data_IF_374926572167
#
_entry.id   IF_374926572167
#
_cell.length_a   1.000
_cell.length_b   1.000
_cell.length_c   1.000
_cell.angle_alpha   90.00
_cell.angle_beta   90.00
_cell.angle_gamma   90.00
#
_symmetry.space_group_name_H-M   'P 1'
#
loop_
_entity.id
_entity.type
_entity.pdbx_description
1 polymer ?
#
# COMPACT_ATOMS: atom_id res chain seq x y z
N UNK A 1 -11.66 33.48 -57.83
CA UNK A 1 -12.41 32.21 -58.21
C UNK A 1 -10.94 31.27 -57.02
N UNK A 2 -11.57 30.74 -56.49
CA UNK A 2 -11.25 29.02 -55.24
C UNK A 2 -10.23 29.11 -54.48
N UNK A 3 -10.20 28.77 -54.13
CA UNK A 3 -10.77 27.52 -53.05
C UNK A 3 -9.99 27.59 -51.29
N UNK A 4 -10.95 27.04 -50.46
CA UNK A 4 -10.56 27.02 -49.08
C UNK A 4 -9.69 25.59 -48.83
N UNK A 5 -8.57 25.38 -47.84
CA UNK A 5 -8.56 24.09 -46.92
C UNK A 5 -8.26 24.36 -45.81
N UNK A 6 -9.22 23.71 -45.00
CA UNK A 6 -9.43 23.87 -43.64
C UNK A 6 -8.79 22.50 -43.08
N UNK A 7 -7.68 22.96 -42.06
CA UNK A 7 -7.19 21.42 -41.45
C UNK A 7 -8.16 21.57 -40.00
N UNK A 8 -8.72 20.39 -39.63
CA UNK A 8 -9.62 20.30 -38.77
C UNK A 8 -9.19 19.65 -37.12
N UNK A 9 -9.71 20.18 -35.99
CA UNK A 9 -9.08 20.44 -34.79
C UNK A 9 -9.80 19.07 -34.47
N UNK A 10 -9.51 17.80 -34.38
CA UNK A 10 -10.01 16.50 -34.26
C UNK A 10 -9.48 16.42 -31.93
N UNK A 11 -10.35 16.65 -31.74
CA UNK A 11 -11.17 16.14 -30.35
C UNK A 11 -9.86 15.12 -29.77
N UNK A 12 -9.53 16.04 -29.04
CA UNK A 12 -8.60 15.11 -27.58
C UNK A 12 -9.56 14.36 -26.56
N UNK A 13 -9.47 13.26 -26.96
CA UNK A 13 -10.57 12.41 -26.26
C UNK A 13 -9.74 12.48 -24.80
N UNK A 14 -10.35 12.36 -23.63
CA UNK A 14 -10.86 11.99 -22.31
C UNK A 14 -10.13 11.04 -22.52
N UNK A 15 -8.91 10.53 -21.62
CA UNK A 15 -8.40 9.38 -21.60
C UNK A 15 -7.59 9.02 -20.35
N UNK A 16 -7.98 9.35 -19.05
CA UNK A 16 -7.07 9.84 -17.76
C UNK A 16 -7.52 9.47 -16.62
N UNK A 17 -8.76 9.19 -16.63
CA UNK A 17 -9.40 9.28 -14.94
C UNK A 17 -10.11 7.30 -14.34
N UNK A 18 -9.27 6.53 -15.21
CA UNK A 18 -9.45 5.22 -14.67
C UNK A 18 -8.30 4.14 -13.97
N UNK A 19 -7.31 5.07 -13.55
CA UNK A 19 -6.10 4.36 -12.74
C UNK A 19 -5.66 4.66 -11.79
N UNK A 20 -7.03 4.94 -10.97
CA UNK A 20 -6.71 5.13 -9.39
C UNK A 20 -7.41 4.65 -8.57
N UNK A 21 -8.28 3.26 -9.01
CA UNK A 21 -9.00 2.12 -8.58
C UNK A 21 -8.67 0.85 -8.39
N UNK A 22 -7.74 0.28 -8.22
CA UNK A 22 -7.22 -0.84 -7.57
C UNK A 22 -7.71 -1.20 -6.33
N UNK A 23 -8.95 -0.74 -5.58
CA UNK A 23 -9.58 -1.54 -4.12
C UNK A 23 -9.60 -2.73 -4.54
N UNK A 24 -9.35 -3.70 -3.33
CA UNK A 24 -9.07 -5.41 -3.59
C UNK A 24 -10.55 -5.18 -3.11
N UNK A 25 -11.52 -4.56 -3.22
CA UNK A 25 -13.25 -5.18 -3.11
C UNK A 25 -13.12 -6.15 -4.40
N UNK A 26 -12.06 -6.39 -5.58
CA UNK A 26 -12.50 -7.07 -6.45
C UNK A 26 -12.59 -8.51 -6.36
N UNK A 27 -11.82 -8.93 -5.47
CA UNK A 27 -11.61 -10.30 -5.39
C UNK A 27 -11.87 -10.99 -4.21
N UNK A 28 -12.92 -10.71 -3.76
CA UNK A 28 -13.51 -11.00 -2.33
C UNK A 28 -14.86 -12.04 -2.79
N UNK A 29 -13.95 -13.04 -3.04
CA UNK A 29 -15.29 -14.54 -3.76
C UNK A 29 -15.30 -15.55 -2.57
N UNK A 30 -16.01 -15.72 -2.03
CA UNK A 30 -16.77 -16.98 -0.64
C UNK A 30 -15.88 -17.22 0.44
N UNK A 31 -16.17 -16.89 1.48
CA UNK A 31 -15.79 -17.58 2.65
C UNK A 31 -17.03 -18.17 3.52
N UNK A 32 -16.92 -19.19 3.61
CA UNK A 32 -17.77 -20.82 4.50
C UNK A 32 -16.72 -20.60 5.85
N UNK A 33 -17.28 -20.55 6.83
CA UNK A 33 -17.16 -20.43 8.69
C UNK A 33 -16.93 -22.28 9.12
N UNK A 34 -16.34 -22.36 10.02
CA UNK A 34 -16.62 -22.90 11.37
C UNK A 34 -15.89 -22.70 12.42
N UNK A 35 -16.69 -22.92 13.90
CA UNK A 35 -16.33 -22.40 15.44
C UNK A 35 -14.73 -23.52 16.08
N UNK A 36 -14.75 -22.78 17.27
CA UNK A 36 -14.28 -23.66 18.26
C UNK A 36 -12.86 -22.70 18.85
N UNK A 37 -12.48 -22.23 20.21
CA UNK A 37 -11.91 -22.54 20.95
C UNK A 37 -10.63 -21.84 21.19
N UNK A 38 -10.43 -21.07 22.24
CA UNK A 38 -10.08 -20.32 23.54
C UNK A 38 -8.41 -20.46 23.40
N UNK A 39 -7.91 -18.88 23.95
CA UNK A 39 -6.98 -18.46 24.40
C UNK A 39 -6.85 -17.20 24.05
N UNK A 40 -6.90 -15.88 25.12
CA UNK A 40 -6.92 -14.66 25.22
C UNK A 40 -5.38 -14.46 24.53
N UNK A 41 -5.35 -14.82 23.54
CA UNK A 41 -4.09 -14.10 22.57
C UNK A 41 -4.58 -13.02 22.09
N UNK A 42 -3.52 -11.65 23.13
CA UNK A 42 -3.97 -10.19 22.25
C UNK A 42 -3.40 -10.49 20.72
N UNK A 43 -4.24 -10.56 19.95
CA UNK A 43 -4.33 -11.86 18.63
C UNK A 43 -4.32 -10.42 17.43
N UNK A 44 -2.82 -9.95 17.74
CA UNK A 44 -2.06 -9.14 17.02
C UNK A 44 -1.66 -9.53 15.59
N UNK A 45 -2.81 -9.73 14.53
CA UNK A 45 -2.64 -10.24 13.12
C UNK A 45 -2.61 -9.12 12.20
N UNK A 46 -2.08 -8.64 11.26
CA UNK A 46 -1.82 -7.90 10.53
C UNK A 46 -1.56 -8.88 9.18
N UNK A 47 -2.24 -8.85 8.41
CA UNK A 47 -2.39 -9.81 6.77
C UNK A 47 -1.17 -8.89 6.20
N UNK A 48 -0.87 -9.48 5.84
CA UNK A 48 0.09 -8.76 4.77
C UNK A 48 0.09 -9.76 2.85
N UNK A 49 -0.37 -8.91 1.86
CA UNK A 49 -0.52 -9.07 0.55
C UNK A 49 0.67 -8.52 -0.24
N UNK A 50 1.79 -8.94 -0.92
CA UNK A 50 2.59 -8.56 -2.10
C UNK A 50 2.68 -9.29 -3.52
N UNK A 51 2.51 -10.94 -3.32
CA UNK A 51 2.70 -11.94 -4.35
C UNK A 51 1.32 -12.39 -4.60
N UNK A 52 1.01 -12.49 -5.79
CA UNK A 52 -0.20 -13.44 -6.52
C UNK A 52 -0.51 -14.60 -5.18
N UNK A 53 0.43 -15.01 -4.89
CA UNK A 53 -0.31 -16.52 -4.53
C UNK A 53 -0.78 -16.19 -2.93
N UNK A 54 -0.49 -14.99 -2.42
CA UNK A 54 -1.08 -14.15 -1.11
C UNK A 54 -2.67 -13.34 -0.67
N UNK A 55 -3.27 -13.91 -2.51
CA UNK A 55 -4.76 -13.57 -2.71
C UNK A 55 -5.59 -14.39 -1.36
N UNK A 56 -5.54 -15.39 -1.65
CA UNK A 56 -5.77 -16.09 -0.25
C UNK A 56 -5.55 -16.46 1.01
N UNK A 57 -4.21 -17.22 0.96
CA UNK A 57 -3.19 -16.99 1.76
C UNK A 57 -1.99 -15.69 2.50
N UNK A 58 -2.94 -14.89 3.26
CA UNK A 58 -1.80 -13.50 3.40
C UNK A 58 -0.98 -14.00 4.56
N UNK A 59 0.60 -13.28 3.90
CA UNK A 59 1.38 -13.40 5.02
C UNK A 59 1.01 -13.12 6.47
N UNK A 60 1.01 -13.82 7.54
CA UNK A 60 0.53 -13.13 8.65
C UNK A 60 1.23 -12.76 9.65
N UNK A 61 1.65 -11.23 9.96
CA UNK A 61 2.74 -11.04 10.94
C UNK A 61 1.94 -10.56 12.51
N UNK A 62 2.89 -11.49 13.34
CA UNK A 62 2.46 -11.54 14.36
C UNK A 62 3.43 -10.81 15.85
N UNK A 63 4.86 -10.58 15.27
CA UNK A 63 5.67 -9.87 15.64
C UNK A 63 7.23 -8.94 14.98
N UNK A 64 7.90 -8.78 15.70
CA UNK A 64 8.81 -7.95 14.93
C UNK A 64 9.76 -8.49 14.10
N UNK A 65 9.60 -10.09 14.09
CA UNK A 65 10.13 -11.19 12.92
C UNK A 65 9.41 -11.21 12.43
N UNK A 66 8.40 -11.27 12.02
CA UNK A 66 7.69 -11.60 10.91
C UNK A 66 8.22 -10.21 9.70
N UNK A 67 7.95 -9.30 10.73
CA UNK A 67 8.26 -7.56 9.96
C UNK A 67 9.38 -7.64 9.45
N UNK A 68 10.45 -7.86 10.02
CA UNK A 68 11.44 -8.28 9.75
C UNK A 68 11.67 -9.08 8.40
N UNK A 69 11.33 -10.39 8.21
CA UNK A 69 10.71 -10.78 7.38
C UNK A 69 10.44 -10.46 6.17
N UNK A 70 8.96 -9.45 6.15
CA UNK A 70 8.37 -9.30 5.27
C UNK A 70 9.12 -7.98 4.13
N UNK A 71 9.99 -7.08 5.32
CA UNK A 71 11.07 -6.29 4.83
C UNK A 71 12.19 -6.78 3.72
N UNK A 72 12.69 -7.89 4.55
CA UNK A 72 13.53 -8.73 3.29
C UNK A 72 12.85 -9.69 2.25
N UNK A 73 11.45 -10.19 1.89
CA UNK A 73 10.96 -10.10 0.89
C UNK A 73 10.80 -8.98 0.04
N UNK A 74 10.37 -8.00 0.49
CA UNK A 74 9.86 -6.99 -0.38
C UNK A 74 11.24 -6.36 -0.82
N UNK A 75 12.17 -6.41 -0.14
CA UNK A 75 13.63 -6.19 -0.88
C UNK A 75 14.28 -7.21 -1.83
N UNK A 76 13.98 -8.59 -1.92
CA UNK A 76 14.27 -9.45 -2.74
C UNK A 76 13.40 -9.42 -3.67
N UNK A 77 11.96 -9.15 -3.77
CA UNK A 77 11.12 -9.20 -4.92
C UNK A 77 11.28 -8.25 -6.19
N UNK A 78 11.74 -7.40 -6.31
CA UNK A 78 12.20 -6.60 -7.45
C UNK A 78 11.96 -5.79 -7.69
N UNK A 79 11.57 -4.83 -8.89
CA UNK A 79 10.87 -3.80 -9.16
C UNK A 79 9.66 -4.17 -9.55
N UNK A 80 8.97 -5.26 -9.53
CA UNK A 80 7.73 -5.67 -9.48
C UNK A 80 6.50 -5.88 -8.68
N UNK A 81 7.34 -6.43 -7.59
CA UNK A 81 7.26 -6.96 -6.19
C UNK A 81 7.70 -6.38 -4.43
N UNK A 82 8.17 -4.98 -5.19
CA UNK A 82 8.29 -4.44 -3.93
C UNK A 82 7.54 -3.21 -2.61
N UNK A 83 6.24 -3.87 -2.93
CA UNK A 83 4.82 -3.10 -2.05
C UNK A 83 4.07 -4.33 -1.38
N UNK A 84 3.80 -4.49 -0.39
CA UNK A 84 3.17 -4.83 0.30
C UNK A 84 2.00 -4.06 0.34
N UNK A 85 0.90 -4.70 0.80
CA UNK A 85 -0.69 -4.31 1.53
C UNK A 85 -1.14 -4.60 2.73
N UNK A 86 -0.53 -3.68 3.21
CA UNK A 86 -1.61 -4.42 5.00
C UNK A 86 -2.36 -4.13 5.46
N UNK A 87 -3.30 -4.79 6.38
CA UNK A 87 -4.82 -4.71 7.10
C UNK A 87 -5.01 -5.66 8.41
N UNK A 88 -4.40 -4.97 9.09
CA UNK A 88 -5.19 -5.89 10.59
C UNK A 88 -6.23 -6.15 11.00
N UNK A 89 -5.80 -7.44 10.90
CA UNK A 89 -7.59 -8.37 10.98
C UNK A 89 -8.60 -8.42 11.89
N UNK A 90 -8.22 -7.72 12.86
CA UNK A 90 -8.98 -7.33 14.01
C UNK A 90 -9.63 -6.01 13.80
N UNK A 91 -9.81 -4.83 13.08
CA UNK A 91 -10.11 -4.12 12.96
C UNK A 91 -11.45 -4.39 12.12
N UNK A 92 -12.35 -3.30 12.41
CA UNK A 92 -14.10 -3.35 11.86
C UNK A 92 -14.06 -3.26 10.24
N UNK A 93 -14.93 -4.39 9.99
CA UNK A 93 -14.72 -3.75 8.32
C UNK A 93 -15.91 -2.83 7.94
N UNK A 94 -15.60 -1.88 6.77
CA UNK A 94 -16.89 -0.95 6.17
C UNK A 94 -18.12 -2.20 5.98
N UNK A 95 -19.53 -2.19 5.92
CA UNK A 95 -20.46 -2.48 5.55
C UNK A 95 -20.14 -3.15 4.32
N UNK A 96 -19.52 -3.38 3.27
CA UNK A 96 -19.21 -3.84 2.17
C UNK A 96 -18.40 -5.04 2.19
N UNK A 97 -18.01 -5.19 3.84
CA UNK A 97 -16.86 -6.25 4.24
C UNK A 97 -15.41 -6.49 3.73
N UNK A 98 -15.51 -4.85 3.34
CA UNK A 98 -13.97 -4.92 3.05
C UNK A 98 -13.05 -3.79 4.19
N UNK A 99 -11.57 -4.24 4.23
CA UNK A 99 -11.13 -3.35 5.33
C UNK A 99 -11.46 -1.95 5.17
N UNK A 100 -10.92 -0.95 6.84
CA UNK A 100 -11.68 0.05 6.69
C UNK A 100 -10.29 1.11 6.61
N UNK A 101 -9.33 0.66 6.15
CA UNK A 101 -8.28 1.45 6.48
C UNK A 101 -6.85 -0.06 5.59
N UNK A 102 -6.30 0.52 5.16
CA UNK A 102 -4.72 -0.06 4.01
C UNK A 102 -4.02 0.73 4.91
N UNK A 103 -2.61 0.31 4.55
CA UNK A 103 -1.33 0.46 5.28
C UNK A 103 -0.18 -0.16 4.18
N UNK A 104 -0.21 0.53 2.91
CA UNK A 104 1.32 0.20 1.67
C UNK A 104 2.90 0.49 2.62
N UNK A 105 3.41 -0.75 2.35
CA UNK A 105 4.62 -1.00 2.76
C UNK A 105 5.54 -1.20 1.42
N UNK A 106 6.14 -0.06 1.04
CA UNK A 106 7.36 -0.31 0.12
C UNK A 106 9.05 -0.07 0.49
N UNK A 107 9.61 -1.00 0.01
CA UNK A 107 10.67 -1.16 0.26
C UNK A 107 12.01 -1.17 -1.31
N UNK A 108 12.65 -0.08 -1.46
CA UNK A 108 13.63 -0.52 -2.27
C UNK A 108 15.14 -0.66 -2.16
N UNK A 109 15.47 -1.65 -2.80
CA UNK A 109 16.54 -2.31 -2.57
C UNK A 109 17.89 -1.78 -2.64
N UNK A 110 17.89 -1.00 -3.81
CA UNK A 110 19.46 -0.12 -4.34
C UNK A 110 19.70 0.73 -2.93
N UNK A 111 18.75 1.70 -2.36
CA UNK A 111 19.21 2.58 -2.29
C UNK A 111 18.59 2.51 -0.36
N UNK A 112 18.57 1.42 0.03
CA UNK A 112 17.78 1.06 1.48
C UNK A 112 16.73 2.30 1.91
N UNK A 113 15.82 2.61 1.07
CA UNK A 113 14.90 3.89 1.21
C UNK A 113 13.31 2.97 0.95
N UNK A 114 12.31 3.59 1.85
CA UNK A 114 11.30 2.37 1.68
C UNK A 114 10.25 3.64 1.76
N UNK A 115 8.99 3.63 1.51
CA UNK A 115 7.61 4.48 1.20
C UNK A 115 6.53 3.68 2.19
N UNK A 116 5.53 4.60 2.65
CA UNK A 116 4.49 4.40 3.74
C UNK A 116 3.37 4.82 2.84
N UNK A 117 1.91 4.34 2.49
CA UNK A 117 0.89 4.85 2.43
C UNK A 117 0.07 4.70 3.58
N UNK A 118 -0.94 5.56 3.66
CA UNK A 118 -2.00 4.96 4.99
C UNK A 118 -3.10 5.73 4.31
N UNK A 119 -4.45 4.55 4.61
CA UNK A 119 -5.35 5.03 3.89
C UNK A 119 -6.82 4.85 4.89
N UNK A 120 -7.14 5.13 5.05
CA UNK A 120 -8.92 5.19 5.88
C UNK A 120 -9.90 6.50 5.64
N UNK A 121 -10.24 7.24 6.23
CA UNK A 121 -11.03 8.52 5.93
C UNK A 121 -10.22 9.49 5.10
N UNK A 122 -8.81 9.33 5.09
CA UNK A 122 -8.04 9.99 4.22
C UNK A 122 -7.02 9.44 3.22
N UNK A 123 -6.05 9.91 2.67
CA UNK A 123 -5.05 9.45 2.24
C UNK A 123 -3.88 10.11 2.58
N UNK A 124 -2.36 9.06 2.96
CA UNK A 124 -1.35 9.76 3.46
C UNK A 124 -0.24 8.90 3.39
N UNK A 125 0.86 9.57 2.70
CA UNK A 125 1.82 9.04 2.39
C UNK A 125 3.15 9.75 3.12
N UNK A 126 3.84 8.72 3.76
CA UNK A 126 5.50 9.62 4.52
C UNK A 126 6.14 10.54 4.22
N UNK A 127 6.54 11.13 5.09
CA UNK A 127 7.33 12.83 4.51
C UNK A 127 8.16 12.63 4.85
N UNK A 128 9.44 12.72 4.13
CA UNK A 128 11.09 12.89 4.73
C UNK A 128 11.45 15.10 4.05
N UNK A 129 10.92 15.41 4.89
CA UNK A 129 11.20 17.25 4.28
C UNK A 129 12.81 17.46 3.99
N UNK A 130 13.70 16.29 3.79
CA UNK A 130 14.21 16.77 3.07
C UNK A 130 15.02 16.27 1.79
N UNK A 131 13.78 15.34 1.42
CA UNK A 131 13.89 15.03 0.21
C UNK A 131 13.85 15.95 -1.40
N UNK A 132 13.81 15.20 -2.43
CA UNK A 132 13.07 16.24 -3.40
C UNK A 132 11.86 15.95 -3.94
N UNK A 133 11.39 17.01 -4.80
CA UNK A 133 10.17 16.79 -5.86
C UNK A 133 10.07 15.96 -6.59
N UNK A 134 10.91 14.97 -6.79
CA UNK A 134 10.84 13.90 -8.01
C UNK A 134 9.59 13.18 -7.70
N UNK A 135 9.86 12.07 -8.27
CA UNK A 135 8.37 10.56 -8.22
C UNK A 135 9.40 8.87 -7.92
N UNK A 136 9.07 8.44 -7.26
CA UNK A 136 9.52 7.38 -7.49
C UNK A 136 8.38 5.88 -7.37
N UNK A 137 8.67 5.22 -7.76
CA UNK A 137 7.81 3.62 -8.44
C UNK A 137 7.96 2.18 -7.23
N UNK A 138 6.96 2.09 -7.07
CA UNK A 138 6.82 0.94 -6.28
C UNK A 138 5.76 -0.12 -6.29
N UNK A 139 5.73 -1.08 -6.91
CA UNK A 139 5.02 -1.95 -7.34
C UNK A 139 4.70 -3.33 -6.43
N UNK A 140 3.19 -3.31 -6.62
CA UNK A 140 2.50 -4.86 -5.79
C UNK A 140 1.77 -5.52 -6.91
N UNK A 141 2.70 -6.72 -7.30
CA UNK A 141 1.77 -7.96 -8.27
C UNK A 141 1.78 -7.23 -9.60
N UNK A 142 3.14 -6.60 -9.84
CA UNK A 142 3.16 -6.00 -11.16
C UNK A 142 2.25 -4.62 -11.42
N UNK A 143 1.59 -3.88 -10.09
CA UNK A 143 0.84 -2.52 -10.65
C UNK A 143 1.69 -2.00 -9.42
N UNK A 144 2.30 -0.94 -10.44
CA UNK A 144 3.16 0.38 -10.12
C UNK A 144 1.92 1.15 -9.38
N UNK A 145 2.67 1.83 -8.65
CA UNK A 145 2.18 3.09 -7.74
C UNK A 145 3.41 3.82 -7.96
N UNK A 146 2.82 5.12 -7.95
CA UNK A 146 3.97 6.25 -7.87
C UNK A 146 3.41 7.25 -6.72
N UNK A 147 4.80 7.39 -6.28
CA UNK A 147 5.07 8.46 -4.95
C UNK A 147 5.48 9.42 -5.16
N UNK A 148 5.99 10.76 -4.42
CA UNK A 148 6.36 11.27 -4.28
C UNK A 148 8.24 11.13 -3.93
N UNK A 149 8.84 11.64 -4.29
CA UNK A 149 10.20 11.28 -4.01
C UNK A 149 10.25 11.68 -2.66
N UNK A 150 9.72 12.92 -1.79
CA UNK A 150 9.86 13.49 -1.04
C UNK A 150 9.20 12.05 0.12
N UNK A 151 8.40 11.17 -0.24
CA UNK A 151 7.82 10.21 0.55
C UNK A 151 8.87 9.01 1.16
N UNK A 152 9.84 9.05 0.85
CA UNK A 152 11.22 8.08 0.96
C UNK A 152 11.77 8.26 2.02
N UNK A 153 11.80 6.72 3.05
CA UNK A 153 12.32 7.28 4.37
C UNK A 153 13.30 5.89 4.47
N UNK A 154 14.20 6.34 5.52
CA UNK A 154 15.29 5.31 5.38
C UNK A 154 14.76 3.42 6.10
N UNK A 155 15.14 2.19 5.55
CA UNK A 155 13.92 1.17 5.83
C UNK A 155 14.18 1.04 7.07
N UNK A 156 15.12 1.53 7.91
CA UNK A 156 15.10 1.69 9.17
C UNK A 156 13.84 1.93 10.24
N UNK A 157 13.36 3.55 9.85
CA UNK A 157 12.54 4.01 9.79
C UNK A 157 10.96 3.28 9.31
N UNK A 158 11.22 2.83 8.15
CA UNK A 158 10.25 1.87 7.99
C UNK A 158 9.37 0.64 8.67
N UNK A 159 10.79 -0.16 8.55
CA UNK A 159 10.57 -1.29 9.61
C UNK A 159 9.79 -0.68 10.88
N UNK A 160 10.21 0.43 11.52
CA UNK A 160 9.98 0.53 12.67
C UNK A 160 8.17 1.12 12.79
N UNK A 161 7.93 1.77 11.43
CA UNK A 161 6.76 2.06 11.64
C UNK A 161 5.59 1.12 11.44
N UNK A 162 5.83 -0.16 10.58
CA UNK A 162 5.25 -1.46 10.82
C UNK A 162 4.88 -1.88 11.78
N UNK A 163 6.23 -1.94 12.65
CA UNK A 163 6.16 -2.72 14.12
C UNK A 163 5.22 -1.80 14.94
N UNK A 164 4.95 -0.65 15.16
CA UNK A 164 4.28 0.29 14.98
C UNK A 164 2.85 -0.16 15.14
N UNK A 165 2.21 -0.03 13.47
CA UNK A 165 1.18 -0.39 13.31
C UNK A 165 0.69 -1.78 13.69
N UNK A 166 1.45 -2.85 13.79
CA UNK A 166 1.30 -3.79 14.48
C UNK A 166 0.53 -3.96 16.08
N UNK A 167 2.07 -3.35 16.78
CA UNK A 167 1.26 -3.41 17.88
C UNK A 167 0.36 -2.20 18.83
N UNK A 168 0.02 -0.85 17.45
CA UNK A 168 -1.09 -0.13 17.73
C UNK A 168 -2.61 -0.27 17.34
N UNK A 169 -2.59 -1.85 17.07
CA UNK A 169 -3.68 -2.30 16.44
C UNK A 169 -4.16 -1.75 15.26
N UNK A 170 -3.71 -1.27 14.47
CA UNK A 170 -3.66 -1.11 13.24
C UNK A 170 -3.83 0.44 12.91
N UNK A 171 -3.52 1.16 13.81
CA UNK A 171 -3.41 2.58 13.68
C UNK A 171 -2.08 3.35 13.00
N UNK A 172 -2.52 4.33 12.37
CA UNK A 172 -1.74 5.16 11.49
C UNK A 172 -0.27 5.59 12.81
N UNK A 173 0.88 4.98 11.94
CA UNK A 173 2.09 5.36 12.53
C UNK A 173 2.54 6.54 13.09
N UNK A 174 3.07 6.58 13.94
CA UNK A 174 3.44 8.42 14.64
C UNK A 174 4.77 8.60 14.90
N UNK A 175 5.53 7.56 14.59
CA UNK A 175 7.31 7.78 14.46
C UNK A 175 7.66 8.13 13.52
N UNK A 176 6.41 8.56 12.49
CA UNK A 176 7.05 9.27 10.65
C UNK A 176 5.98 10.41 10.72
N UNK A 177 6.51 11.08 10.14
CA UNK A 177 5.93 12.39 9.44
C UNK A 177 5.15 11.73 8.15
N UNK A 178 3.77 12.17 8.21
CA UNK A 178 2.47 12.22 7.07
C UNK A 178 2.28 13.64 6.46
N UNK A 179 2.11 12.96 5.21
CA UNK A 179 1.66 14.78 3.92
C UNK A 179 0.67 13.80 3.37
N UNK A 180 -0.22 14.67 3.16
CA UNK A 180 -1.27 14.52 1.80
C UNK A 180 -1.05 15.45 0.99
N UNK A 181 -0.98 14.12 -0.15
CA UNK A 181 -0.61 13.55 -1.22
C UNK A 181 -1.04 14.53 -2.49
N UNK A 182 -0.22 15.15 -3.55
CA UNK A 182 -0.93 16.15 -4.49
C UNK A 182 -1.87 15.16 -5.14
N UNK A 183 -1.68 13.76 -5.71
CA UNK A 183 -1.99 12.81 -6.47
C UNK A 183 -2.40 11.79 -5.51
N UNK A 184 -3.50 11.58 -5.32
CA UNK A 184 -3.81 9.85 -5.26
C UNK A 184 -5.60 10.08 -4.97
#
# INVERSE_FOLDING_TARGET
MRAAARVSSRTRRHLGQEAAHCTLAQWKGRLGGLDLGRREVTNRKVQAYFRREHGDNPVLLQGSSDVDDLIEALRAGGPSENLASLHHAERPLMPAGVPDHELLVGVDAGSQVGVLAFMDDGNFVSLDPLKGSGEVSYSIMGNATEFPESSELPVALVRQAVNEFLCSGGQRPKCVQWQEPEFW
#
